data_IF_240040901368
#
_entry.id   IF_240040901368
#
_cell.length_a   1.000
_cell.length_b   1.000
_cell.length_c   1.000
_cell.angle_alpha   90.00
_cell.angle_beta   90.00
_cell.angle_gamma   90.00
#
_symmetry.space_group_name_H-M   'P 1'
#
loop_
_entity.id
_entity.type
_entity.pdbx_description
1 polymer ?
#
# COMPACT_ATOMS: atom_id res chain seq x y z
N UNK A 1 -39.21 33.88 -44.80
CA UNK A 1 -40.83 32.90 -44.77
C UNK A 1 -40.45 31.51 -44.98
N UNK A 2 -41.06 30.38 -44.06
CA UNK A 2 -41.30 30.86 -42.74
C UNK A 2 -40.94 29.58 -41.49
N UNK A 3 -41.17 29.58 -40.30
CA UNK A 3 -41.05 29.24 -39.04
C UNK A 3 -41.96 27.79 -38.94
N UNK A 4 -41.53 27.08 -38.16
CA UNK A 4 -42.63 26.67 -37.13
C UNK A 4 -41.99 26.50 -35.67
N UNK A 5 -42.21 27.21 -34.39
CA UNK A 5 -43.55 27.48 -34.40
C UNK A 5 -44.01 26.23 -33.27
N UNK A 6 -43.34 26.06 -31.87
CA UNK A 6 -44.53 25.94 -30.90
C UNK A 6 -44.35 24.29 -29.98
N UNK A 7 -44.59 24.60 -28.57
CA UNK A 7 -45.37 24.16 -28.00
C UNK A 7 -44.00 22.75 -27.38
N UNK A 8 -44.12 22.34 -26.07
CA UNK A 8 -44.81 22.84 -24.35
C UNK A 8 -44.38 21.79 -24.22
N UNK A 9 -43.40 22.42 -22.87
CA UNK A 9 -42.96 21.16 -21.36
C UNK A 9 -44.04 20.87 -20.72
N UNK A 10 -44.15 19.78 -20.66
CA UNK A 10 -44.90 19.12 -19.33
C UNK A 10 -43.78 18.93 -17.88
N UNK A 11 -43.79 19.37 -17.47
CA UNK A 11 -43.30 18.86 -15.93
C UNK A 11 -44.15 17.81 -15.44
N UNK A 12 -43.60 16.06 -15.19
CA UNK A 12 -44.26 15.69 -14.35
C UNK A 12 -43.79 15.53 -12.77
N UNK A 13 -44.17 16.03 -11.90
CA UNK A 13 -43.72 15.58 -10.69
C UNK A 13 -44.13 14.35 -10.35
N UNK A 14 -43.68 13.02 -9.67
CA UNK A 14 -44.06 11.82 -8.79
C UNK A 14 -43.59 12.32 -7.58
N UNK A 15 -44.26 12.65 -6.70
CA UNK A 15 -44.28 12.12 -5.47
C UNK A 15 -45.13 10.60 -5.49
N UNK A 16 -44.48 9.42 -4.40
CA UNK A 16 -45.03 8.75 -4.04
C UNK A 16 -44.80 8.18 -2.64
N UNK A 17 -45.74 8.68 -1.95
CA UNK A 17 -45.59 8.37 -0.33
C UNK A 17 -45.62 6.67 -0.14
N UNK A 18 -45.39 6.75 0.80
CA UNK A 18 -45.08 6.08 2.21
C UNK A 18 -45.90 4.04 2.41
N UNK A 19 -45.51 3.67 2.72
CA UNK A 19 -45.45 2.29 3.59
C UNK A 19 -46.25 1.37 3.11
N UNK A 20 -46.60 -0.24 3.82
CA UNK A 20 -45.60 -0.54 4.54
C UNK A 20 -45.67 -2.22 4.32
N UNK A 21 -44.83 -3.39 4.76
CA UNK A 21 -45.09 -4.18 4.66
C UNK A 21 -43.85 -5.70 5.12
N UNK A 22 -44.00 -5.66 6.37
CA UNK A 22 -43.48 -6.64 7.32
C UNK A 22 -43.98 -8.30 7.18
N UNK A 23 -43.58 -8.92 6.49
CA UNK A 23 -43.57 -10.94 6.79
C UNK A 23 -42.12 -11.37 7.22
N UNK A 24 -42.08 -11.89 8.03
CA UNK A 24 -40.80 -12.83 9.16
C UNK A 24 -41.33 -14.08 7.87
N UNK A 25 -40.70 -15.03 7.33
CA UNK A 25 -40.53 -16.15 7.50
C UNK A 25 -39.92 -17.13 7.89
N UNK A 26 -40.71 -17.93 8.87
CA UNK A 26 -40.49 -19.05 10.32
C UNK A 26 -39.66 -19.91 9.68
N UNK A 27 -38.86 -20.13 10.75
CA UNK A 27 -37.97 -21.72 10.29
C UNK A 27 -39.39 -22.95 10.48
N UNK A 28 -38.35 -23.63 9.79
CA UNK A 28 -39.37 -25.33 9.62
C UNK A 28 -38.03 -26.11 9.85
N UNK A 29 -37.83 -26.39 11.14
CA UNK A 29 -37.22 -27.33 12.19
C UNK A 29 -37.86 -28.76 11.82
N UNK A 30 -36.80 -30.04 11.17
CA UNK A 30 -37.46 -30.98 11.59
C UNK A 30 -37.36 -31.48 12.70
N UNK A 31 -38.42 -32.40 13.78
CA UNK A 31 -37.81 -32.86 14.90
C UNK A 31 -37.68 -35.08 14.78
N UNK A 32 -36.39 -35.03 15.02
CA UNK A 32 -36.27 -36.38 14.81
C UNK A 32 -35.17 -36.45 16.39
N UNK A 33 -35.88 -36.95 16.75
CA UNK A 33 -34.96 -37.04 17.93
C UNK A 33 -33.93 -38.60 18.33
N UNK A 34 -32.89 -38.89 18.32
CA UNK A 34 -32.98 -39.74 19.43
C UNK A 34 -31.13 -40.07 19.69
N UNK A 35 -30.41 -40.08 20.44
CA UNK A 35 -29.71 -40.76 21.37
C UNK A 35 -27.97 -40.32 20.60
N UNK A 36 -27.49 -39.62 21.69
CA UNK A 36 -26.03 -39.78 22.30
C UNK A 36 -25.30 -40.44 21.77
N UNK A 37 -24.12 -39.60 21.78
CA UNK A 37 -22.64 -40.81 22.35
C UNK A 37 -21.77 -39.14 22.50
N UNK A 38 -21.88 -38.88 23.60
CA UNK A 38 -20.58 -38.23 24.19
C UNK A 38 -19.46 -38.91 24.59
N UNK A 39 -18.40 -39.06 23.29
CA UNK A 39 -17.18 -38.81 23.34
C UNK A 39 -16.53 -37.82 24.11
N UNK A 40 -16.27 -38.39 24.82
CA UNK A 40 -15.10 -37.67 26.28
C UNK A 40 -13.89 -38.26 25.77
N UNK A 41 -13.68 -37.70 24.55
CA UNK A 41 -12.69 -37.82 23.77
C UNK A 41 -11.59 -37.00 23.89
N UNK A 42 -10.54 -36.64 24.98
CA UNK A 42 -9.00 -36.16 25.17
C UNK A 42 -9.03 -35.61 23.98
N UNK A 43 -9.34 -34.24 23.84
CA UNK A 43 -8.40 -33.41 22.18
C UNK A 43 -7.10 -33.17 22.62
N UNK A 44 -6.48 -33.81 23.13
CA UNK A 44 -5.17 -33.77 22.97
C UNK A 44 -4.88 -33.23 21.51
N UNK A 45 -4.54 -31.89 22.14
CA UNK A 45 -3.12 -31.03 21.62
C UNK A 45 -2.79 -31.28 20.21
N UNK A 46 -3.47 -31.06 19.21
CA UNK A 46 -2.60 -30.26 18.17
C UNK A 46 -2.62 -28.81 18.45
N UNK A 47 -2.12 -28.07 19.51
CA UNK A 47 -1.06 -27.16 19.71
C UNK A 47 -0.02 -27.64 18.97
N UNK A 48 0.06 -27.57 17.24
CA UNK A 48 0.62 -27.93 16.52
C UNK A 48 1.53 -26.68 16.67
N UNK A 49 2.25 -26.48 17.52
CA UNK A 49 3.74 -25.53 17.57
C UNK A 49 3.72 -24.44 16.74
N UNK A 50 3.40 -23.39 17.65
CA UNK A 50 3.56 -22.02 17.37
C UNK A 50 4.99 -21.84 17.91
N UNK A 51 6.17 -22.77 17.41
CA UNK A 51 7.11 -22.82 17.53
C UNK A 51 8.38 -22.06 16.95
N UNK A 52 8.44 -20.76 16.86
CA UNK A 52 9.83 -19.82 16.92
C UNK A 52 9.47 -19.16 15.47
N UNK A 53 9.47 -17.91 15.52
CA UNK A 53 10.16 -16.95 14.95
C UNK A 53 11.59 -17.39 14.05
N UNK A 54 11.65 -18.03 13.29
CA UNK A 54 13.28 -18.89 12.69
C UNK A 54 14.10 -18.00 13.36
N UNK A 55 15.63 -18.44 13.83
CA UNK A 55 16.38 -17.43 14.44
C UNK A 55 17.06 -15.98 13.37
N UNK A 56 16.91 -16.48 12.06
CA UNK A 56 16.94 -14.99 11.06
C UNK A 56 15.34 -14.17 11.44
N UNK A 57 14.56 -14.30 11.50
CA UNK A 57 13.59 -13.51 11.77
C UNK A 57 13.73 -12.74 12.61
N UNK A 58 14.15 -13.44 14.16
CA UNK A 58 14.96 -12.50 14.86
C UNK A 58 16.20 -11.44 15.17
N UNK A 59 17.17 -12.09 14.42
CA UNK A 59 18.04 -11.50 14.20
C UNK A 59 17.59 -9.88 13.36
N UNK A 60 17.07 -10.30 11.94
CA UNK A 60 16.65 -9.27 11.17
C UNK A 60 15.66 -8.23 12.52
N UNK A 61 14.96 -8.60 12.99
CA UNK A 61 13.95 -7.87 13.88
C UNK A 61 15.33 -6.70 14.75
N UNK A 62 15.72 -7.40 15.58
CA UNK A 62 16.97 -6.43 16.17
C UNK A 62 17.69 -6.04 15.47
N UNK A 63 18.22 -6.35 14.55
CA UNK A 63 18.56 -5.19 13.52
C UNK A 63 18.35 -3.98 12.85
N UNK A 64 17.24 -4.44 12.66
CA UNK A 64 16.29 -3.08 12.28
C UNK A 64 15.82 -2.04 13.28
N UNK A 65 15.67 -2.40 14.60
CA UNK A 65 15.42 -1.77 15.80
C UNK A 65 16.41 -0.97 16.06
N UNK A 66 17.98 -0.94 16.21
CA UNK A 66 19.09 -0.83 16.28
C UNK A 66 19.66 0.35 14.93
N UNK A 67 19.21 0.20 13.89
CA UNK A 67 18.79 1.35 12.51
C UNK A 67 17.95 2.27 12.85
N UNK A 68 16.89 1.84 13.56
CA UNK A 68 15.51 3.32 13.75
C UNK A 68 15.65 3.41 15.17
N UNK A 69 16.77 3.43 16.09
CA UNK A 69 17.49 4.39 17.16
C UNK A 69 18.13 5.10 16.64
N UNK A 70 18.78 4.90 16.21
CA UNK A 70 20.13 5.59 15.75
C UNK A 70 19.97 6.55 14.65
N UNK A 71 18.47 6.74 14.04
CA UNK A 71 17.79 7.60 12.73
C UNK A 71 16.76 7.38 12.18
N UNK A 72 16.01 8.93 12.22
CA UNK A 72 14.55 8.98 12.25
C UNK A 72 14.26 8.10 10.16
N UNK A 73 13.55 7.07 10.43
CA UNK A 73 12.82 6.82 8.41
C UNK A 73 11.74 6.81 8.68
N UNK A 74 11.22 7.82 7.58
CA UNK A 74 10.20 8.42 7.28
C UNK A 74 9.33 6.90 6.47
N UNK A 75 7.90 6.47 6.77
CA UNK A 75 7.39 5.28 5.85
C UNK A 75 7.49 5.96 4.56
N UNK A 76 8.10 5.26 3.70
CA UNK A 76 8.13 5.70 2.32
C UNK A 76 7.02 4.62 1.10
N UNK A 77 6.20 5.30 0.78
CA UNK A 77 5.28 4.23 -0.37
C UNK A 77 5.49 4.40 -1.13
N UNK A 78 5.20 3.74 -2.20
CA UNK A 78 5.29 4.52 -4.11
C UNK A 78 4.01 5.28 -4.29
N UNK A 79 4.38 5.99 -5.27
CA UNK A 79 4.10 7.07 -5.66
C UNK A 79 4.40 8.81 -4.83
N UNK A 80 5.43 8.56 -3.83
CA UNK A 80 6.12 9.71 -3.08
C UNK A 80 7.34 10.04 -3.78
N UNK A 81 7.62 11.45 -4.17
CA UNK A 81 8.66 12.01 -4.34
C UNK A 81 9.43 12.33 -2.88
N UNK A 82 10.78 11.76 -3.16
CA UNK A 82 11.88 11.62 -2.34
C UNK A 82 13.13 12.54 -3.15
N UNK A 83 13.16 12.76 -1.44
CA UNK A 83 14.71 13.38 -1.70
C UNK A 83 15.70 13.20 -0.80
N UNK A 84 16.62 12.03 -1.33
CA UNK A 84 17.91 11.70 -0.70
C UNK A 84 18.95 12.36 -1.00
N UNK A 85 19.95 12.23 0.58
CA UNK A 85 21.06 12.66 0.82
C UNK A 85 22.23 11.37 0.83
N UNK A 86 23.08 10.91 -0.14
CA UNK A 86 23.84 9.50 -0.25
C UNK A 86 25.08 10.26 0.15
N UNK A 87 25.98 9.70 0.68
CA UNK A 87 27.35 9.67 0.93
C UNK A 87 27.91 8.39 -0.33
N UNK A 88 28.72 9.14 -1.00
CA UNK A 88 29.55 8.44 -1.93
C UNK A 88 31.03 7.80 -1.28
N UNK A 89 31.25 6.36 -1.04
CA UNK A 89 32.29 5.82 -0.66
C UNK A 89 33.49 6.17 -1.95
N UNK A 90 33.78 6.59 -3.00
CA UNK A 90 34.91 6.56 -3.39
C UNK A 90 35.02 8.24 -2.96
N UNK A 91 34.56 9.17 -3.29
CA UNK A 91 34.23 10.49 -2.99
C UNK A 91 34.15 10.77 -1.29
N UNK A 92 35.16 10.65 -0.54
CA UNK A 92 34.19 10.53 0.94
C UNK A 92 34.25 12.00 1.47
N UNK A 93 34.09 12.80 0.76
CA UNK A 93 33.60 14.48 1.16
C UNK A 93 32.28 14.86 0.46
N UNK A 94 31.89 14.14 -0.77
CA UNK A 94 31.09 14.49 -1.43
C UNK A 94 29.76 13.60 -0.88
N UNK A 95 28.71 14.82 -1.20
CA UNK A 95 27.01 14.33 -0.77
C UNK A 95 26.38 14.41 -1.76
N UNK A 96 26.17 13.20 -2.96
CA UNK A 96 25.49 13.37 -3.61
C UNK A 96 23.66 13.98 -2.97
N UNK A 97 22.59 14.48 -4.28
CA UNK A 97 21.37 14.20 -4.07
C UNK A 97 20.64 13.52 -4.67
N UNK A 98 19.79 12.76 -4.23
CA UNK A 98 18.76 11.99 -5.53
C UNK A 98 18.01 12.39 -5.22
N UNK A 99 16.70 13.44 -6.23
CA UNK A 99 15.15 13.57 -6.08
C UNK A 99 14.64 12.61 -7.04
N UNK A 100 13.23 12.60 -7.01
CA UNK A 100 12.57 11.50 -7.96
C UNK A 100 11.22 10.56 -7.36
N UNK A 101 10.71 9.76 -8.27
CA UNK A 101 9.50 9.28 -7.62
C UNK A 101 10.12 7.52 -7.24
N UNK A 102 8.85 7.29 -5.88
CA UNK A 102 9.24 5.78 -5.58
C UNK A 102 8.10 5.34 -6.28
N UNK A 103 8.90 4.23 -7.20
CA UNK A 103 7.87 3.36 -7.88
C UNK A 103 7.64 1.85 -6.94
N UNK A 104 8.87 1.21 -6.61
CA UNK A 104 8.54 0.49 -5.52
C UNK A 104 8.97 0.40 -4.62
N UNK A 105 8.54 -0.50 -3.67
CA UNK A 105 9.31 -0.87 -2.22
C UNK A 105 9.11 -2.20 -2.09
N UNK A 106 10.24 -2.78 -1.75
CA UNK A 106 10.62 -4.30 -0.85
C UNK A 106 10.81 -3.96 0.35
N UNK A 107 9.89 -5.06 1.02
CA UNK A 107 9.74 -5.43 1.87
C UNK A 107 10.57 -6.52 2.57
N UNK A 108 11.47 -6.57 3.15
CA UNK A 108 12.42 -7.30 3.72
C UNK A 108 13.59 -7.58 4.61
N UNK A 109 12.54 -7.47 5.94
CA UNK A 109 13.49 -6.86 6.86
C UNK A 109 14.92 -5.75 6.88
N UNK A 110 16.08 -5.95 7.20
CA UNK A 110 16.91 -5.31 7.06
C UNK A 110 17.66 -5.19 5.22
N UNK A 111 16.71 -5.84 5.01
CA UNK A 111 17.15 -6.08 3.34
C UNK A 111 15.82 -5.26 2.81
N UNK A 112 15.31 -4.42 3.32
CA UNK A 112 13.71 -3.66 2.72
C UNK A 112 14.55 -2.72 1.93
N UNK A 113 13.75 -2.64 0.64
CA UNK A 113 14.24 -1.40 -0.13
C UNK A 113 13.72 -1.01 -1.22
N UNK A 114 13.94 0.42 -1.52
CA UNK A 114 13.31 1.00 -3.00
C UNK A 114 13.41 1.84 -3.88
N UNK A 115 12.30 1.77 -4.69
CA UNK A 115 13.47 2.12 -6.37
C UNK A 115 12.61 3.00 -6.29
N UNK A 116 13.67 4.51 -6.55
CA UNK A 116 13.69 5.47 -7.27
C UNK A 116 14.23 5.72 -8.70
N UNK A 117 12.98 6.78 -9.84
CA UNK A 117 12.63 7.03 -10.51
C UNK A 117 13.46 8.50 -10.68
N UNK A 118 14.13 9.06 -11.65
CA UNK A 118 14.21 10.23 -12.24
C UNK A 118 14.40 10.56 -13.55
N UNK A 119 14.51 11.35 -14.18
CA UNK A 119 14.82 11.92 -15.23
C UNK A 119 16.11 12.92 -14.99
N UNK A 120 17.52 12.59 -15.69
CA UNK A 120 18.91 12.99 -15.88
C UNK A 120 18.84 13.24 -17.35
N UNK A 121 19.64 14.60 -17.51
CA UNK A 121 19.86 14.43 -18.85
C UNK A 121 18.97 13.64 -20.15
N UNK A 122 18.00 13.98 -19.87
CA UNK A 122 16.91 13.45 -20.95
C UNK A 122 16.47 11.92 -21.14
N UNK A 123 17.32 11.36 -19.87
CA UNK A 123 17.99 9.92 -19.81
C UNK A 123 16.97 9.32 -18.67
N UNK A 124 15.95 8.71 -18.54
CA UNK A 124 15.31 7.93 -17.66
C UNK A 124 16.29 6.81 -16.33
N UNK A 125 16.15 7.53 -15.55
CA UNK A 125 16.91 6.89 -14.36
C UNK A 125 16.40 5.96 -13.47
N UNK A 126 16.43 5.00 -13.33
CA UNK A 126 15.79 4.03 -11.97
C UNK A 126 17.03 3.67 -11.12
N UNK A 127 17.31 3.68 -9.99
CA UNK A 127 18.29 3.75 -9.01
C UNK A 127 17.47 3.18 -7.82
N UNK A 128 18.25 1.63 -7.43
CA UNK A 128 17.63 0.81 -5.86
C UNK A 128 18.68 1.30 -4.52
N UNK A 129 17.69 1.97 -3.27
CA UNK A 129 18.24 1.79 -2.46
C UNK A 129 17.83 0.92 -1.20
N UNK A 130 18.87 0.62 -0.70
CA UNK A 130 18.30 0.17 0.95
C UNK A 130 17.88 1.37 1.84
N UNK A 131 16.93 0.79 2.27
CA UNK A 131 16.31 1.97 3.15
C UNK A 131 16.89 1.95 4.59
N UNK A 132 17.61 0.61 5.21
CA UNK A 132 18.20 0.70 6.55
C UNK A 132 19.69 1.02 5.93
N UNK A 133 20.54 1.35 5.17
CA UNK A 133 21.78 1.63 4.42
C UNK A 133 22.29 2.62 5.24
N UNK A 134 23.80 2.90 5.56
CA UNK A 134 24.44 4.13 6.77
C UNK A 134 24.89 4.87 5.85
N UNK A 135 25.26 4.81 4.66
CA UNK A 135 25.26 5.58 3.19
C UNK A 135 24.13 6.63 3.01
N UNK A 136 23.11 6.23 3.54
CA UNK A 136 22.19 7.22 3.77
C UNK A 136 22.10 8.70 4.73
N UNK A 137 22.26 9.70 4.66
CA UNK A 137 22.26 10.45 5.60
C UNK A 137 20.64 11.15 6.04
N UNK A 138 20.44 11.07 4.94
CA UNK A 138 18.75 12.22 4.45
C UNK A 138 17.78 11.49 4.02
N UNK A 139 16.76 11.20 4.27
CA UNK A 139 15.60 10.76 3.62
C UNK A 139 14.34 11.73 3.41
N UNK A 140 14.06 13.13 3.07
CA UNK A 140 13.07 13.60 3.10
C UNK A 140 11.94 13.22 1.71
N UNK A 141 10.76 13.38 2.61
CA UNK A 141 9.38 13.13 1.53
C UNK A 141 9.06 14.74 1.49
N UNK A 142 9.07 14.71 0.11
CA UNK A 142 8.48 16.14 -0.78
C UNK A 142 7.36 16.31 -1.19
N UNK A 143 6.59 15.27 -2.14
CA UNK A 143 5.33 15.13 -1.76
C UNK A 143 5.07 13.73 -1.91
N UNK A 144 3.42 13.68 -1.61
CA UNK A 144 2.89 12.70 -1.29
C UNK A 144 1.54 12.25 -2.42
N UNK A 145 1.77 10.97 -3.65
CA UNK A 145 0.66 11.29 -4.40
C UNK A 145 0.15 10.11 -3.93
N UNK A 146 -1.68 10.08 -3.77
CA UNK A 146 -2.37 8.48 -3.66
C UNK A 146 -2.22 8.22 -5.18
N UNK A 147 -1.99 6.27 -5.34
CA UNK A 147 -1.67 5.94 -6.07
C UNK A 147 -2.34 4.62 -6.11
N UNK A 148 -3.29 3.86 -7.27
CA UNK A 148 -3.93 3.00 -7.29
C UNK A 148 -2.95 1.50 -6.98
N UNK A 149 -1.77 1.19 -7.82
CA UNK A 149 -0.65 0.08 -7.82
C UNK A 149 -0.02 0.39 -7.12
N UNK A 150 0.68 -0.54 -6.26
CA UNK A 150 1.21 -0.65 -5.56
C UNK A 150 2.62 -0.75 -6.33
N UNK A 151 2.76 -0.94 -7.28
CA UNK A 151 4.26 -1.03 -8.16
C UNK A 151 4.02 -0.03 -9.37
N UNK A 152 5.03 1.06 -9.81
CA UNK A 152 4.55 1.81 -10.48
C UNK A 152 5.40 1.96 -11.56
N UNK A 153 5.42 0.28 -12.18
CA UNK A 153 5.93 -0.04 -13.00
C UNK A 153 5.99 1.00 -14.75
N UNK A 154 4.49 0.98 -14.70
CA UNK A 154 4.27 1.89 -15.99
C UNK A 154 4.49 3.12 -15.97
N UNK A 155 5.57 3.68 -15.26
CA UNK A 155 6.21 4.98 -15.35
C UNK A 155 7.16 4.83 -16.28
N UNK A 156 7.68 3.71 -16.68
CA UNK A 156 8.77 3.76 -17.79
C UNK A 156 7.85 3.91 -19.38
N UNK A 157 6.89 3.90 -19.58
CA UNK A 157 6.37 4.26 -20.54
C UNK A 157 5.72 5.40 -20.70
N UNK A 158 5.71 5.89 -20.18
CA UNK A 158 5.08 7.17 -19.66
C UNK A 158 6.14 8.20 -19.56
N UNK A 159 5.98 9.01 -20.71
CA UNK A 159 6.93 10.18 -20.82
C UNK A 159 6.14 11.22 -20.07
N UNK A 160 5.27 11.35 -19.64
CA UNK A 160 4.86 12.74 -18.40
C UNK A 160 5.14 12.40 -17.15
N UNK A 161 6.13 13.27 -16.70
CA UNK A 161 6.20 13.73 -15.20
C UNK A 161 4.80 14.16 -14.15
N UNK A 162 4.73 13.17 -13.48
CA UNK A 162 3.65 13.86 -12.54
C UNK A 162 3.48 15.46 -12.13
N UNK A 163 2.99 16.13 -13.14
CA UNK A 163 2.80 17.46 -13.03
C UNK A 163 1.69 17.64 -11.38
N UNK A 164 1.68 18.47 -10.90
CA UNK A 164 0.70 18.67 -9.77
C UNK A 164 -0.30 19.40 -10.47
N UNK A 165 -1.03 19.05 -10.13
CA UNK A 165 -2.35 19.88 -9.94
C UNK A 165 -2.54 20.94 -9.00
#
# INVERSE_FOLDING_TARGET
MPTPSNNGIPSVSVSCSSRPGLLHWAAVLPPFTSRCITTVGNNVESASRDSSASISDILDKEAVEEVRAKREIPDIKPGYTVQLKVEVPDNKRRVQMFKGIVIARRNAGLNSTFRLRRLVAGVGIESLFPLYSPNIKEIKVLDKKNMRRAKLYYLRDKMNALKKK
#
